data_IF_862023355903
#
_entry.id   IF_862023355903
#
_cell.length_a   1.000
_cell.length_b   1.000
_cell.length_c   1.000
_cell.angle_alpha   90.00
_cell.angle_beta   90.00
_cell.angle_gamma   90.00
#
_symmetry.space_group_name_H-M   'P 1'
#
loop_
_entity.id
_entity.type
_entity.pdbx_description
1 polymer ?
#
# COMPACT_ATOMS: atom_id res chain seq x y z
N UNK A 1 16.67 -17.09 21.90
CA UNK A 1 16.66 -16.03 21.56
C UNK A 1 16.80 -15.53 19.81
N UNK A 2 15.88 -15.39 19.13
CA UNK A 2 15.77 -15.37 17.55
C UNK A 2 14.83 -14.09 17.55
N UNK A 3 15.78 -12.98 17.29
CA UNK A 3 15.33 -11.98 16.52
C UNK A 3 16.07 -11.49 15.35
N UNK A 4 15.95 -11.73 14.78
CA UNK A 4 16.15 -10.60 13.44
C UNK A 4 15.97 -11.50 12.19
N UNK A 5 14.97 -11.21 11.44
CA UNK A 5 13.78 -11.58 10.24
C UNK A 5 12.88 -11.12 9.42
N UNK A 6 12.26 -10.02 10.04
CA UNK A 6 11.56 -8.97 9.86
C UNK A 6 11.69 -7.52 9.65
N UNK A 7 12.71 -7.22 9.40
CA UNK A 7 13.25 -5.65 8.32
C UNK A 7 13.09 -5.81 7.21
N UNK A 8 13.36 -7.08 6.29
CA UNK A 8 12.95 -6.62 4.92
C UNK A 8 11.63 -6.65 4.63
N UNK A 9 10.63 -7.86 5.87
CA UNK A 9 9.31 -7.44 5.58
C UNK A 9 8.33 -6.39 5.98
N UNK A 10 9.06 -5.72 6.59
CA UNK A 10 8.42 -3.88 6.99
C UNK A 10 8.67 -3.00 5.90
N UNK A 11 9.43 -2.94 5.55
CA UNK A 11 9.42 -1.76 4.15
C UNK A 11 8.57 -1.67 3.34
N UNK A 12 8.36 -1.11 2.57
CA UNK A 12 7.58 -0.99 0.89
C UNK A 12 8.54 -1.24 -0.01
N UNK A 13 7.78 -2.24 -0.65
CA UNK A 13 8.68 -2.52 -2.37
C UNK A 13 8.03 -1.59 -2.79
N UNK A 14 9.04 -1.30 -3.94
CA UNK A 14 8.52 -0.11 -4.77
C UNK A 14 7.40 -0.16 -5.21
N UNK A 15 6.82 -1.58 -5.95
CA UNK A 15 5.43 -1.68 -6.29
C UNK A 15 4.44 -0.97 -5.33
N UNK A 16 4.20 -1.48 -3.82
CA UNK A 16 3.42 -0.89 -2.78
C UNK A 16 3.62 0.32 -2.79
N UNK A 17 4.73 1.14 -2.63
CA UNK A 17 4.78 2.44 -2.64
C UNK A 17 4.36 3.52 -3.28
N UNK A 18 4.55 2.52 -4.88
CA UNK A 18 3.54 3.45 -6.18
C UNK A 18 2.44 3.25 -6.06
N UNK A 19 1.56 2.22 -5.81
CA UNK A 19 0.53 2.02 -5.58
C UNK A 19 -0.10 3.08 -4.74
N UNK A 20 0.37 2.46 -3.37
CA UNK A 20 -0.01 4.08 -2.03
C UNK A 20 0.35 5.55 -2.41
N UNK A 21 1.66 5.68 -3.46
CA UNK A 21 1.26 7.65 -3.64
C UNK A 21 0.11 7.18 -4.81
N UNK A 22 0.20 6.74 -5.67
CA UNK A 22 -0.97 6.88 -7.16
C UNK A 22 -2.41 7.10 -6.31
N UNK A 23 -2.45 6.05 -5.29
CA UNK A 23 -3.58 5.89 -4.27
C UNK A 23 -4.04 7.10 -3.68
N UNK A 24 -2.90 7.67 -3.61
CA UNK A 24 -3.38 9.14 -2.40
C UNK A 24 -3.59 10.63 -3.06
N UNK A 25 -2.67 10.29 -4.58
CA UNK A 25 -2.70 11.66 -5.48
C UNK A 25 -4.13 11.46 -6.16
N UNK A 26 -4.52 10.27 -6.47
CA UNK A 26 -5.95 10.16 -6.80
C UNK A 26 -6.96 10.09 -6.61
N UNK A 27 -7.20 9.95 -4.94
CA UNK A 27 -8.19 10.45 -3.90
C UNK A 27 -8.77 8.97 -3.44
N UNK A 28 -7.93 7.90 -3.84
CA UNK A 28 -8.36 6.73 -3.50
C UNK A 28 -8.64 6.78 -2.01
N UNK A 29 -8.26 7.38 -0.76
CA UNK A 29 -8.39 7.48 0.31
C UNK A 29 -9.23 8.80 0.89
N UNK A 30 -10.01 9.35 -0.05
CA UNK A 30 -10.71 10.89 0.23
C UNK A 30 -11.53 9.75 0.96
N UNK A 31 -12.30 10.48 1.69
CA UNK A 31 -14.20 10.56 1.75
C UNK A 31 -14.84 11.18 1.31
N UNK A 32 -15.83 11.92 0.27
CA UNK A 32 -15.93 10.83 -0.60
C UNK A 32 -14.82 10.07 -1.68
N UNK A 33 -14.96 9.42 -1.86
CA UNK A 33 -13.72 8.60 -2.76
C UNK A 33 -13.88 8.91 -4.03
N UNK A 34 -12.44 9.47 -4.71
CA UNK A 34 -12.66 10.25 -6.15
C UNK A 34 -11.92 9.33 -7.33
N UNK A 35 -11.23 8.18 -6.84
CA UNK A 35 -11.42 6.81 -8.24
C UNK A 35 -11.87 5.61 -7.49
N UNK A 36 -11.96 5.25 -8.37
CA UNK A 36 -12.20 3.44 -7.95
C UNK A 36 -11.02 2.63 -7.89
N UNK A 37 -11.58 1.23 -7.61
CA UNK A 37 -9.97 0.63 -7.57
C UNK A 37 -9.57 -0.36 -9.19
N UNK A 38 -10.86 0.16 -9.57
CA UNK A 38 -10.55 -0.56 -11.39
C UNK A 38 -10.08 0.31 -11.82
N UNK A 39 -10.68 1.89 -12.21
CA UNK A 39 -9.78 2.77 -12.49
C UNK A 39 -8.23 3.00 -12.23
N UNK A 40 -8.10 3.09 -10.53
CA UNK A 40 -6.75 2.90 -10.52
C UNK A 40 -5.79 1.91 -11.00
N UNK A 41 -6.49 0.65 -10.76
CA UNK A 41 -6.03 -0.34 -11.45
C UNK A 41 -4.99 -0.11 -12.89
N UNK A 42 -5.84 0.29 -13.75
CA UNK A 42 -5.78 0.90 -15.31
C UNK A 42 -4.79 1.51 -15.23
N UNK A 43 -5.00 2.68 -14.17
CA UNK A 43 -3.60 3.88 -14.01
C UNK A 43 -2.35 3.07 -13.86
N UNK A 44 -2.33 2.07 -13.83
CA UNK A 44 -0.62 1.35 -13.24
C UNK A 44 -0.62 0.16 -14.17
N UNK A 45 -1.87 0.02 -15.17
CA UNK A 45 -1.40 -0.92 -15.77
C UNK A 45 -1.25 -2.42 -15.28
N UNK A 46 -2.21 -2.74 -14.15
CA UNK A 46 -2.25 -3.78 -13.05
C UNK A 46 -3.42 -4.36 -12.91
N UNK A 47 -3.95 -5.51 -12.59
CA UNK A 47 -5.24 -6.31 -12.30
C UNK A 47 -5.69 -5.50 -11.18
N UNK A 48 -6.99 -5.34 -10.84
CA UNK A 48 -7.64 -4.71 -9.34
C UNK A 48 -7.23 -5.90 -8.24
N UNK A 49 -7.04 -6.97 -8.39
CA UNK A 49 -6.67 -7.65 -7.34
C UNK A 49 -4.80 -7.49 -6.87
N UNK A 50 -4.33 -7.22 -7.74
CA UNK A 50 -2.80 -7.03 -7.76
C UNK A 50 -3.06 -5.49 -6.71
N UNK A 51 -3.62 -4.55 -7.27
CA UNK A 51 -3.79 -3.12 -6.72
C UNK A 51 -3.95 -3.43 -5.30
N UNK A 52 -5.62 -4.07 -5.36
CA UNK A 52 -6.16 -4.66 -3.86
C UNK A 52 -4.78 -4.95 -2.31
N UNK A 53 -4.07 -6.14 -3.37
CA UNK A 53 -3.05 -6.76 -2.32
C UNK A 53 -2.15 -6.28 -1.98
N UNK A 54 -1.55 -4.82 -3.02
CA UNK A 54 -0.37 -4.01 -3.07
C UNK A 54 -0.67 -3.39 -1.78
N UNK A 55 -1.81 -2.47 -1.86
CA UNK A 55 -2.63 -1.71 -1.15
C UNK A 55 -2.64 -1.96 0.44
N UNK A 56 -3.01 -3.52 0.39
CA UNK A 56 -3.42 -4.11 1.62
C UNK A 56 -1.86 -3.99 2.68
N UNK A 57 -1.41 -4.52 1.74
CA UNK A 57 0.64 -5.19 2.04
C UNK A 57 0.91 -3.96 2.64
N UNK A 58 1.15 -2.56 1.71
CA UNK A 58 1.62 -1.63 1.99
C UNK A 58 1.47 -0.51 3.42
N UNK A 59 -0.01 -0.56 2.97
CA UNK A 59 -1.17 0.14 4.54
C UNK A 59 -0.64 -0.87 5.68
N UNK A 60 -0.51 -1.94 5.55
CA UNK A 60 -0.29 -2.99 6.68
C UNK A 60 1.28 -2.35 7.35
N UNK A 61 2.46 -2.60 6.79
CA UNK A 61 3.89 -2.09 6.98
C UNK A 61 3.79 -1.11 7.86
N UNK A 62 2.97 0.24 7.00
CA UNK A 62 3.11 1.69 7.55
C UNK A 62 2.60 1.60 8.72
N UNK A 63 1.28 0.86 8.70
CA UNK A 63 0.85 0.69 10.76
C UNK A 63 1.56 -0.26 11.53
N UNK A 64 2.52 -0.94 11.18
CA UNK A 64 3.14 -1.41 12.08
C UNK A 64 4.43 -0.66 12.11
N UNK A 65 4.91 -0.29 10.87
CA UNK A 65 5.96 0.87 11.34
C UNK A 65 5.60 1.86 12.26
N UNK A 66 4.07 2.48 12.42
CA UNK A 66 3.89 3.67 13.26
C UNK A 66 3.03 3.35 14.41
N UNK A 67 2.82 2.43 14.71
CA UNK A 67 2.46 1.54 15.96
C UNK A 67 3.93 0.95 17.11
N UNK A 68 4.67 0.63 16.20
CA UNK A 68 5.58 0.37 17.15
C UNK A 68 6.85 1.55 17.26
N UNK A 69 7.11 2.60 16.97
CA UNK A 69 7.20 4.05 16.93
C UNK A 69 6.84 4.31 18.76
N UNK A 70 6.09 3.96 19.17
CA UNK A 70 5.25 4.50 20.65
C UNK A 70 5.63 3.21 21.26
#
# INVERSE_FOLDING_TARGET
MGRRHTASSRELTEEERTALRTALEAGYFAVPRRISTVELAECLETSSSTLVERLRRGTAKLAVTQLETD
#
